data_IF_426473396263
#
_entry.id   IF_426473396263
#
_cell.length_a   1.000
_cell.length_b   1.000
_cell.length_c   1.000
_cell.angle_alpha   90.00
_cell.angle_beta   90.00
_cell.angle_gamma   90.00
#
_symmetry.space_group_name_H-M   'P 1'
#
loop_
_entity.id
_entity.type
_entity.pdbx_description
1 polymer ?
#
# COMPACT_ATOMS: atom_id res chain seq x y z
N UNK A 1 -14.87 -13.38 -29.70
CA UNK A 1 -15.36 -14.82 -29.46
C UNK A 1 -14.21 -15.65 -28.58
N UNK A 2 -13.81 -15.83 -27.76
CA UNK A 2 -13.01 -16.69 -26.70
C UNK A 2 -13.73 -17.97 -26.64
N UNK A 3 -12.78 -19.23 -27.22
CA UNK A 3 -12.57 -20.40 -27.40
C UNK A 3 -13.67 -21.30 -26.09
N UNK A 4 -14.53 -21.50 -26.56
CA UNK A 4 -15.53 -22.23 -25.74
C UNK A 4 -15.15 -23.95 -24.83
N UNK A 5 -13.64 -24.39 -25.49
CA UNK A 5 -13.04 -25.69 -25.01
C UNK A 5 -11.99 -25.41 -24.19
N UNK A 6 -12.27 -24.22 -23.78
CA UNK A 6 -11.15 -23.36 -22.57
C UNK A 6 -11.69 -23.47 -21.11
N UNK A 7 -13.28 -23.48 -21.69
CA UNK A 7 -14.15 -22.94 -20.68
C UNK A 7 -15.00 -24.64 -19.89
N UNK A 8 -14.86 -25.64 -20.58
CA UNK A 8 -15.35 -26.74 -20.60
C UNK A 8 -14.62 -27.76 -19.29
N UNK A 9 -13.06 -27.08 -19.67
CA UNK A 9 -11.87 -27.76 -19.15
C UNK A 9 -11.48 -27.62 -17.65
N UNK A 10 -12.63 -26.92 -16.94
CA UNK A 10 -12.36 -26.05 -15.74
C UNK A 10 -13.50 -26.53 -14.83
N UNK A 11 -14.79 -26.96 -15.24
CA UNK A 11 -15.91 -27.54 -15.04
C UNK A 11 -15.89 -29.19 -14.53
N UNK A 12 -14.68 -29.75 -14.87
CA UNK A 12 -14.63 -31.49 -14.64
C UNK A 12 -14.08 -31.74 -13.06
N UNK A 13 -13.64 -30.43 -12.59
CA UNK A 13 -13.18 -30.69 -11.46
C UNK A 13 -13.63 -29.80 -10.03
N UNK A 14 -14.80 -29.15 -10.40
CA UNK A 14 -15.93 -28.44 -9.35
C UNK A 14 -17.18 -28.90 -9.41
N UNK A 15 -18.01 -29.96 -8.71
CA UNK A 15 -19.41 -30.35 -8.14
C UNK A 15 -18.99 -29.82 -6.73
N UNK A 16 -20.26 -28.38 -6.50
CA UNK A 16 -20.36 -28.46 -5.23
C UNK A 16 -21.61 -28.81 -4.83
N UNK A 17 -21.52 -30.40 -3.66
CA UNK A 17 -22.50 -30.52 -2.95
C UNK A 17 -21.35 -31.42 -1.48
N UNK A 18 -21.99 -30.53 -0.44
CA UNK A 18 -21.49 -30.73 0.96
C UNK A 18 -20.05 -30.65 1.31
N UNK A 19 -19.92 -29.41 2.33
CA UNK A 19 -19.21 -29.50 3.38
C UNK A 19 -17.43 -29.98 3.45
N UNK A 20 -17.10 -30.58 2.30
CA UNK A 20 -15.12 -30.49 1.92
C UNK A 20 -15.00 -29.83 1.03
N UNK A 21 -13.87 -28.83 1.33
CA UNK A 21 -12.87 -28.30 1.48
C UNK A 21 -12.05 -28.95 0.42
N UNK A 22 -11.39 -27.92 -0.87
CA UNK A 22 -11.33 -28.23 -1.43
C UNK A 22 -10.02 -28.99 -1.39
N UNK A 23 -9.59 -30.02 -1.64
CA UNK A 23 -8.25 -31.29 -1.52
C UNK A 23 -7.17 -31.64 -2.66
N UNK A 24 -6.43 -30.99 -2.72
CA UNK A 24 -5.21 -30.98 -3.64
C UNK A 24 -4.02 -31.70 -3.05
N UNK A 25 -2.73 -32.86 -3.97
CA UNK A 25 -1.76 -32.89 -3.74
C UNK A 25 -1.18 -31.78 -3.58
N UNK A 26 0.17 -31.64 -2.79
CA UNK A 26 1.17 -30.81 -2.78
C UNK A 26 2.24 -30.84 -4.15
N UNK A 27 2.44 -31.65 -4.54
CA UNK A 27 2.50 -31.59 -6.10
C UNK A 27 1.95 -30.88 -7.25
N UNK A 28 0.51 -31.34 -7.47
CA UNK A 28 -0.54 -30.39 -7.57
C UNK A 28 -0.46 -29.64 -7.21
N UNK A 29 -0.34 -28.87 -6.22
CA UNK A 29 -0.48 -27.54 -5.93
C UNK A 29 1.18 -26.68 -6.44
N UNK A 30 2.23 -26.95 -6.42
CA UNK A 30 3.53 -27.16 -7.64
C UNK A 30 3.28 -26.60 -8.67
N UNK A 31 2.68 -27.39 -8.87
CA UNK A 31 2.34 -27.52 -10.90
C UNK A 31 1.49 -26.01 -10.74
N UNK A 32 0.49 -26.02 -10.29
CA UNK A 32 -0.80 -25.06 -10.31
C UNK A 32 -0.14 -23.88 -10.38
N UNK A 33 0.57 -23.73 -9.06
CA UNK A 33 1.49 -22.35 -8.86
C UNK A 33 2.25 -21.77 -10.29
N UNK A 34 2.91 -22.78 -10.36
CA UNK A 34 3.64 -21.80 -12.25
C UNK A 34 3.10 -21.71 -13.40
N UNK A 35 1.42 -23.06 -13.46
CA UNK A 35 0.88 -22.96 -14.42
C UNK A 35 0.43 -21.87 -14.55
N UNK A 36 -0.14 -21.28 -13.04
CA UNK A 36 -0.91 -20.13 -12.80
C UNK A 36 0.00 -18.78 -13.41
N UNK A 37 1.41 -18.90 -12.92
CA UNK A 37 2.45 -17.57 -13.19
C UNK A 37 1.97 -17.00 -11.94
N UNK A 38 1.52 -18.01 -10.42
CA UNK A 38 2.21 -17.38 -9.27
C UNK A 38 3.65 -17.04 -8.68
N UNK A 39 3.94 -18.56 -9.07
CA UNK A 39 5.26 -18.88 -8.83
C UNK A 39 6.11 -18.61 -10.51
N UNK A 40 7.21 -18.13 -10.38
CA UNK A 40 8.10 -18.29 -11.83
C UNK A 40 9.33 -19.84 -12.32
N UNK A 41 9.32 -20.69 -10.64
CA UNK A 41 9.56 -21.65 -11.57
C UNK A 41 9.06 -22.70 -10.36
N UNK A 42 9.47 -23.86 -10.22
CA UNK A 42 8.98 -25.12 -9.00
C UNK A 42 9.90 -24.84 -7.77
N UNK A 43 10.86 -24.10 -7.38
CA UNK A 43 11.30 -24.02 -6.31
C UNK A 43 10.68 -22.52 -5.87
N UNK A 44 10.32 -21.40 -6.29
CA UNK A 44 9.55 -20.42 -5.54
C UNK A 44 8.10 -20.93 -5.20
N UNK A 45 7.38 -21.99 -5.90
CA UNK A 45 6.35 -22.26 -5.66
C UNK A 45 6.49 -23.45 -5.09
N UNK A 46 7.35 -24.15 -4.37
CA UNK A 46 8.15 -25.07 -3.00
C UNK A 46 7.66 -24.07 -1.96
N UNK A 47 8.78 -22.69 -1.79
CA UNK A 47 8.92 -21.79 -1.01
C UNK A 47 7.00 -21.09 -0.68
N UNK A 48 6.07 -20.71 -1.72
CA UNK A 48 5.43 -20.14 -1.46
C UNK A 48 4.05 -21.12 -0.84
N UNK A 49 4.50 -22.56 -1.30
CA UNK A 49 3.62 -23.43 -0.63
C UNK A 49 3.78 -23.69 0.62
N UNK A 50 5.22 -23.56 1.32
CA UNK A 50 5.76 -23.11 2.49
C UNK A 50 4.91 -22.87 3.71
N UNK A 51 5.17 -21.27 2.86
CA UNK A 51 4.52 -20.16 3.45
C UNK A 51 2.88 -20.21 3.72
N UNK A 52 2.57 -20.96 2.54
CA UNK A 52 0.63 -20.85 2.91
C UNK A 52 0.48 -22.10 4.05
N UNK A 53 1.46 -22.87 4.12
CA UNK A 53 1.10 -23.85 5.22
C UNK A 53 1.47 -23.47 6.53
N UNK A 54 2.80 -23.00 6.56
CA UNK A 54 2.99 -21.84 8.03
C UNK A 54 1.82 -20.83 8.02
N UNK A 55 1.14 -19.99 7.53
CA UNK A 55 -0.22 -19.17 7.57
C UNK A 55 -1.28 -20.22 7.62
N UNK A 56 -0.96 -21.33 7.57
CA UNK A 56 -2.55 -22.22 7.61
C UNK A 56 -3.31 -21.79 6.14
N UNK A 57 -2.94 -21.25 5.88
CA UNK A 57 -4.07 -20.83 4.46
C UNK A 57 -4.12 -22.03 3.30
N UNK A 58 -2.69 -23.17 3.75
CA UNK A 58 -2.85 -24.62 3.09
C UNK A 58 -2.88 -25.67 4.49
N UNK A 59 -4.05 -26.57 4.68
CA UNK A 59 -4.01 -27.46 5.62
C UNK A 59 -4.08 -28.60 5.60
N UNK A 60 -2.92 -29.40 6.19
CA UNK A 60 -2.97 -30.95 6.23
C UNK A 60 -2.54 -31.57 7.14
N UNK A 61 -1.92 -32.79 7.08
CA UNK A 61 -1.31 -33.61 8.56
C UNK A 61 0.21 -32.84 8.84
N UNK A 62 0.55 -31.91 8.04
CA UNK A 62 2.44 -31.76 8.08
C UNK A 62 2.08 -30.24 8.31
N UNK A 63 3.01 -30.23 9.38
CA UNK A 63 3.80 -28.82 9.75
C UNK A 63 3.83 -28.00 8.93
N UNK A 64 4.83 -28.56 7.85
CA UNK A 64 5.96 -28.12 6.72
C UNK A 64 5.21 -28.70 5.45
N UNK A 65 5.35 -28.02 4.33
CA UNK A 65 5.41 -28.42 2.99
C UNK A 65 5.97 -29.49 2.89
N UNK A 66 5.19 -30.54 2.22
CA UNK A 66 5.52 -31.91 1.69
C UNK A 66 4.58 -31.92 0.58
N UNK A 67 5.39 -32.58 -0.59
CA UNK A 67 4.54 -32.62 -1.89
C UNK A 67 3.55 -33.72 -1.89
N UNK A 68 4.03 -34.72 -1.23
CA UNK A 68 3.35 -36.35 -1.49
C UNK A 68 2.17 -36.09 -0.44
N UNK A 69 1.70 -35.09 0.72
CA UNK A 69 0.67 -34.55 1.36
C UNK A 69 -0.10 -33.73 0.32
N UNK A 70 -1.64 -34.17 1.28
CA UNK A 70 -2.88 -33.67 0.74
C UNK A 70 -3.31 -32.20 1.64
N UNK A 71 -3.41 -31.66 0.95
CA UNK A 71 -3.84 -30.51 1.67
C UNK A 71 -5.50 -29.30 1.17
N UNK A 72 -6.05 -28.77 2.01
CA UNK A 72 -7.32 -28.21 2.06
C UNK A 72 -7.41 -27.29 2.28
N UNK A 73 -7.40 -26.31 1.43
CA UNK A 73 -8.01 -25.11 1.16
C UNK A 73 -9.09 -24.46 1.66
N UNK A 74 -8.69 -23.71 3.25
CA UNK A 74 -10.12 -22.34 3.27
C UNK A 74 -11.21 -22.00 2.53
N UNK A 75 -12.55 -22.16 2.48
CA UNK A 75 -13.11 -21.40 1.43
C UNK A 75 -13.21 -19.63 2.15
N UNK A 76 -13.58 -18.64 1.35
CA UNK A 76 -13.49 -17.29 1.44
C UNK A 76 -15.02 -16.65 2.12
N UNK A 77 -14.88 -16.23 3.30
CA UNK A 77 -16.42 -15.15 3.18
C UNK A 77 -16.37 -14.57 2.15
N UNK A 78 -17.85 -14.18 2.21
CA UNK A 78 -18.60 -13.46 1.22
C UNK A 78 -18.24 -12.41 1.07
N UNK A 79 -17.42 -10.91 0.65
CA UNK A 79 -18.15 -9.36 1.35
C UNK A 79 -16.32 -9.27 2.05
N UNK A 80 -15.63 -10.08 2.37
CA UNK A 80 -14.20 -9.94 3.13
C UNK A 80 -13.58 -8.94 2.44
N UNK A 81 -13.16 -8.32 3.67
CA UNK A 81 -12.08 -7.05 3.63
C UNK A 81 -10.59 -7.64 2.94
N UNK A 82 -10.02 -7.54 2.26
CA UNK A 82 -8.74 -7.68 1.43
C UNK A 82 -7.64 -8.82 2.55
N UNK A 83 -7.76 -8.41 3.75
CA UNK A 83 -7.11 -9.17 4.30
C UNK A 83 -7.56 -10.32 5.45
N UNK A 84 -9.08 -10.25 5.06
CA UNK A 84 -10.12 -11.35 5.57
C UNK A 84 -9.70 -12.84 5.18
N UNK A 85 -8.62 -13.76 5.15
CA UNK A 85 -8.89 -14.80 4.24
C UNK A 85 -9.38 -15.99 5.53
N UNK A 86 -9.46 -15.99 6.56
CA UNK A 86 -10.12 -16.50 7.80
C UNK A 86 -11.10 -15.84 8.42
N UNK A 87 -12.28 -17.13 8.69
CA UNK A 87 -13.21 -15.63 10.09
C UNK A 87 -12.40 -15.60 11.03
N UNK A 88 -11.18 -16.35 11.63
CA UNK A 88 -10.19 -15.70 12.55
C UNK A 88 -8.73 -16.47 12.02
N UNK A 89 -7.62 -16.07 12.33
CA UNK A 89 -6.14 -15.87 12.05
C UNK A 89 -6.22 -17.09 12.82
N UNK A 90 -5.73 -18.28 12.22
CA UNK A 90 -5.60 -19.86 12.42
C UNK A 90 -4.17 -20.14 13.54
N UNK A 91 -3.52 -19.19 13.37
CA UNK A 91 -2.11 -19.32 13.96
C UNK A 91 -1.94 -18.81 15.47
N UNK A 92 -1.26 -18.70 15.98
CA UNK A 92 -0.88 -17.44 17.12
C UNK A 92 -0.74 -16.12 16.46
N UNK A 93 -1.50 -15.41 17.05
CA UNK A 93 -1.72 -13.78 16.87
C UNK A 93 -0.33 -12.94 18.06
N UNK A 94 0.16 -12.71 17.34
CA UNK A 94 1.23 -11.94 17.84
C UNK A 94 0.85 -10.14 18.68
N UNK A 95 1.82 -10.24 20.22
CA UNK A 95 1.29 -8.50 20.44
C UNK A 95 1.75 -7.55 19.10
N UNK A 96 1.16 -6.79 19.11
CA UNK A 96 1.11 -5.68 18.30
C UNK A 96 2.82 -4.59 18.09
N UNK A 97 3.46 -4.89 19.10
CA UNK A 97 4.74 -4.78 18.63
C UNK A 97 5.41 -5.61 18.23
N UNK A 98 5.61 -6.62 18.61
CA UNK A 98 6.36 -8.13 17.91
C UNK A 98 5.58 -7.86 16.59
N UNK A 99 4.25 -7.73 16.19
CA UNK A 99 3.96 -8.33 14.74
C UNK A 99 4.00 -6.86 13.94
N UNK A 100 4.17 -5.44 14.25
CA UNK A 100 4.62 -4.47 13.41
C UNK A 100 5.78 -4.38 12.85
N UNK A 101 6.59 -4.61 14.05
CA UNK A 101 8.11 -5.28 13.87
C UNK A 101 8.64 -5.99 12.57
N UNK A 102 7.76 -7.54 13.06
CA UNK A 102 7.77 -8.30 11.61
C UNK A 102 7.64 -7.85 9.87
N UNK A 103 6.13 -6.99 10.43
CA UNK A 103 5.31 -6.39 9.27
C UNK A 103 6.60 -5.66 8.38
N UNK A 104 6.75 -4.56 9.18
CA UNK A 104 7.81 -3.35 8.50
C UNK A 104 9.00 -4.21 7.85
N UNK A 105 9.76 -5.32 8.32
CA UNK A 105 11.20 -5.80 8.20
C UNK A 105 10.34 -6.48 6.65
N UNK A 106 9.13 -7.44 6.79
CA UNK A 106 8.48 -8.22 5.90
C UNK A 106 8.46 -7.37 4.36
N UNK A 107 7.55 -6.26 4.44
CA UNK A 107 7.25 -5.46 3.75
C UNK A 107 8.90 -4.71 2.52
N UNK A 108 9.90 -4.44 3.26
CA UNK A 108 11.65 -4.10 2.86
C UNK A 108 11.50 -5.12 1.41
N UNK A 109 12.39 -6.40 1.86
CA UNK A 109 11.97 -7.02 0.33
C UNK A 109 10.76 -7.13 -1.24
N UNK A 110 9.83 -6.80 -0.51
CA UNK A 110 8.64 -6.59 -1.20
C UNK A 110 9.15 -5.61 -2.23
N UNK A 111 8.84 -4.57 -1.42
CA UNK A 111 9.33 -2.91 -2.18
C UNK A 111 10.82 -2.93 -3.25
N UNK A 112 11.68 -3.47 -2.53
CA UNK A 112 12.98 -4.00 -3.39
C UNK A 112 12.75 -4.59 -4.54
N UNK A 113 11.70 -5.89 -4.60
CA UNK A 113 11.41 -6.61 -5.68
C UNK A 113 10.87 -5.58 -6.69
N UNK A 114 9.43 -5.08 -6.27
CA UNK A 114 8.46 -4.28 -7.40
C UNK A 114 9.19 -3.00 -7.30
N UNK A 115 10.00 -1.94 -6.85
CA UNK A 115 10.13 -0.73 -6.95
C UNK A 115 11.20 -0.86 -8.67
N UNK A 116 10.81 0.40 -9.18
CA UNK A 116 11.93 0.64 -10.81
C UNK A 116 12.45 1.31 -10.48
N UNK A 117 13.61 1.56 -10.91
CA UNK A 117 14.53 2.99 -10.57
C UNK A 117 13.84 4.05 -10.33
N UNK A 118 14.59 4.55 -8.85
CA UNK A 118 14.20 6.25 -8.30
C UNK A 118 12.52 6.10 -7.61
N UNK A 119 12.39 4.33 -7.47
CA UNK A 119 11.00 4.54 -6.36
C UNK A 119 9.66 4.55 -6.95
N UNK A 120 9.88 5.47 -8.03
CA UNK A 120 8.07 6.01 -8.46
C UNK A 120 7.46 4.61 -8.86
N UNK A 121 7.60 4.25 -9.62
CA UNK A 121 6.92 3.06 -10.61
C UNK A 121 7.03 1.65 -10.54
N UNK A 122 6.09 1.25 -10.46
CA UNK A 122 5.97 -0.34 -9.56
C UNK A 122 5.65 -1.68 -10.61
N UNK A 123 6.25 -2.25 -10.67
CA UNK A 123 5.68 -3.83 -11.46
C UNK A 123 4.88 -4.17 -10.46
N UNK A 124 3.43 -3.97 -10.38
CA UNK A 124 2.15 -4.97 -10.00
C UNK A 124 2.25 -6.17 -10.51
N UNK A 125 2.88 -6.10 -11.07
CA UNK A 125 2.51 -7.88 -11.86
C UNK A 125 3.38 -9.09 -11.27
N UNK A 126 4.83 -8.13 -10.60
CA UNK A 126 6.00 -9.11 -10.50
C UNK A 126 5.39 -9.21 -9.00
N UNK A 127 4.44 -9.19 -8.15
CA UNK A 127 4.23 -9.28 -6.79
C UNK A 127 4.06 -10.75 -5.98
N UNK A 128 3.40 -11.43 -7.19
CA UNK A 128 2.83 -12.84 -6.93
C UNK A 128 4.52 -13.74 -6.93
N UNK A 129 5.13 -13.30 -7.29
CA UNK A 129 6.77 -14.08 -7.92
C UNK A 129 7.32 -13.85 -6.59
N UNK A 130 7.10 -12.52 -5.93
CA UNK A 130 8.00 -12.44 -4.42
C UNK A 130 7.10 -13.17 -3.52
N UNK A 131 7.90 -14.16 -2.80
CA UNK A 131 8.00 -15.17 -1.83
C UNK A 131 7.28 -14.52 -0.68
N UNK A 132 8.41 -13.14 -0.22
CA UNK A 132 8.04 -12.41 0.94
C UNK A 132 7.00 -11.45 0.52
N UNK A 133 5.82 -11.38 -0.48
CA UNK A 133 4.52 -10.50 -0.61
C UNK A 133 3.71 -12.09 0.39
N UNK A 134 3.41 -13.16 -0.28
CA UNK A 134 2.78 -14.45 0.32
C UNK A 134 2.85 -14.11 2.12
N UNK A 135 4.42 -14.14 2.61
CA UNK A 135 4.91 -13.81 3.76
C UNK A 135 4.24 -12.49 4.65
N UNK A 136 4.03 -11.23 4.12
CA UNK A 136 3.49 -9.96 4.17
C UNK A 136 1.51 -10.33 4.35
N UNK A 137 1.33 -10.59 2.76
CA UNK A 137 -0.08 -11.32 3.15
C UNK A 137 -0.82 -12.10 4.10
N UNK A 138 -0.16 -13.07 4.61
CA UNK A 138 0.09 -13.82 5.84
C UNK A 138 -0.05 -12.76 7.21
N UNK A 139 0.89 -11.62 7.26
CA UNK A 139 1.39 -10.85 8.71
C UNK A 139 -0.38 -9.94 7.99
N UNK A 140 -1.09 -9.55 6.94
CA UNK A 140 -1.93 -9.27 7.12
C UNK A 140 -3.33 -9.92 7.43
N UNK A 141 -3.35 -11.19 7.02
CA UNK A 141 -4.22 -12.15 7.71
C UNK A 141 -4.72 -11.69 9.20
N UNK A 142 -3.39 -12.08 10.11
CA UNK A 142 -3.07 -12.22 10.95
C UNK A 142 -3.23 -10.42 12.01
N UNK A 143 -2.96 -9.35 11.82
CA UNK A 143 -3.66 -8.12 11.11
C UNK A 143 -5.17 -8.18 11.74
N UNK A 144 -5.74 -8.29 11.04
CA UNK A 144 -7.54 -8.95 11.40
C UNK A 144 -7.56 -9.61 13.13
N UNK A 145 -6.93 -9.95 13.96
CA UNK A 145 -7.05 -10.16 15.35
C UNK A 145 -6.09 -9.87 15.76
N UNK A 146 -5.15 -8.90 15.55
CA UNK A 146 -4.09 -8.29 16.30
C UNK A 146 -4.75 -7.29 17.37
N UNK A 147 -4.47 -7.07 18.48
CA UNK A 147 -5.09 -6.25 19.36
C UNK A 147 -4.14 -5.31 20.00
N UNK A 148 -4.45 -4.05 20.55
CA UNK A 148 -3.61 -3.33 20.82
C UNK A 148 -2.50 -2.42 19.57
N UNK A 149 -3.05 -2.24 18.32
CA UNK A 149 -2.50 -1.46 17.99
C UNK A 149 -2.75 0.32 17.85
N UNK A 150 -3.77 0.13 18.41
CA UNK A 150 -4.02 1.59 19.04
C UNK A 150 -3.04 2.27 20.54
N UNK A 151 -2.59 1.03 20.62
CA UNK A 151 -1.78 1.45 22.03
C UNK A 151 -0.31 1.54 22.14
N UNK A 152 0.25 1.49 20.91
CA UNK A 152 1.83 1.63 20.21
C UNK A 152 2.14 3.13 20.45
N UNK A 153 3.68 2.64 20.71
CA UNK A 153 4.51 4.56 20.58
C UNK A 153 4.14 5.05 19.38
N UNK A 154 4.38 6.26 18.65
CA UNK A 154 3.91 6.74 18.17
C UNK A 154 4.95 6.37 17.09
N UNK A 155 6.00 6.55 17.22
CA UNK A 155 6.85 6.31 16.07
C UNK A 155 7.14 5.13 16.01
N UNK A 156 7.10 3.78 16.14
CA UNK A 156 6.55 2.64 15.47
C UNK A 156 5.23 2.66 15.10
N UNK A 157 3.90 3.56 15.50
CA UNK A 157 2.81 3.56 14.69
C UNK A 157 2.58 4.13 13.73
N UNK A 158 3.63 5.24 13.28
CA UNK A 158 3.35 5.74 11.99
C UNK A 158 4.16 5.31 11.07
N UNK A 159 5.40 4.50 11.50
CA UNK A 159 5.86 3.69 10.40
C UNK A 159 5.50 2.73 9.89
N UNK A 160 4.69 1.77 11.12
CA UNK A 160 3.11 0.65 10.29
C UNK A 160 2.56 1.13 9.27
N UNK A 161 2.23 2.21 9.69
CA UNK A 161 0.60 2.93 9.41
C UNK A 161 1.02 3.02 7.84
N UNK A 162 2.52 4.02 7.75
CA UNK A 162 2.59 4.07 6.31
C UNK A 162 3.47 3.06 5.40
N UNK A 163 3.95 1.73 6.11
CA UNK A 163 4.06 0.92 5.16
C UNK A 163 2.79 -0.12 4.93
N UNK A 164 1.80 -0.01 5.69
CA UNK A 164 0.58 -0.43 5.54
C UNK A 164 0.05 0.25 4.61
N UNK A 165 -0.65 1.57 4.37
CA UNK A 165 -0.97 2.43 3.14
C UNK A 165 -0.44 1.93 1.86
N UNK A 166 0.57 1.56 2.22
CA UNK A 166 1.49 1.67 0.65
C UNK A 166 1.16 -0.02 0.45
N UNK A 167 1.14 -0.50 1.45
CA UNK A 167 0.94 -2.30 1.15
C UNK A 167 -0.74 -2.17 0.54
N UNK A 168 -1.34 -1.81 0.98
CA UNK A 168 -2.92 -1.47 0.69
C UNK A 168 -3.12 -0.74 -1.00
N UNK A 169 -2.34 -0.13 -1.30
CA UNK A 169 -2.00 0.02 -2.56
C UNK A 169 -1.35 -1.28 -3.27
N UNK A 170 -0.44 -1.58 -3.09
CA UNK A 170 0.11 -2.86 -3.55
C UNK A 170 -0.99 -3.90 -4.08
N UNK A 171 -1.63 -4.59 -2.87
CA UNK A 171 -2.27 -5.54 -2.59
C UNK A 171 -4.06 -5.42 -3.54
N UNK A 172 -4.29 -3.39 -3.42
CA UNK A 172 -5.51 -3.39 -4.18
C UNK A 172 -5.33 -3.55 -5.89
N UNK A 173 -3.95 -3.11 -6.12
CA UNK A 173 -3.32 -3.14 -7.65
C UNK A 173 -3.61 -4.27 -7.88
N UNK A 174 -3.22 -5.55 -7.29
CA UNK A 174 -3.64 -7.06 -7.33
C UNK A 174 -4.87 -7.41 -7.38
N UNK A 175 -5.63 -7.16 -7.05
CA UNK A 175 -7.05 -7.24 -6.90
C UNK A 175 -8.29 -6.33 -8.27
N UNK A 176 -7.67 -5.03 -8.00
CA UNK A 176 -8.94 -4.09 -8.46
C UNK A 176 -7.49 -3.26 -9.88
N UNK A 177 -8.30 -3.09 -10.60
CA UNK A 177 -7.75 -2.56 -11.98
C UNK A 177 -7.43 -0.87 -11.23
N UNK A 178 -6.67 -0.41 -12.39
CA UNK A 178 -6.29 1.45 -11.59
C UNK A 178 -7.43 1.85 -12.11
N UNK A 179 -7.98 2.99 -10.78
CA UNK A 179 -8.97 4.22 -11.19
C UNK A 179 -8.39 5.38 -12.63
N UNK A 180 -9.08 5.08 -13.35
CA UNK A 180 -9.21 5.72 -14.33
C UNK A 180 -9.21 7.72 -13.93
N UNK A 181 -8.61 8.03 -13.43
CA UNK A 181 -8.61 9.37 -13.19
C UNK A 181 -9.06 9.86 -11.65
N UNK A 182 -8.98 10.99 -11.51
CA UNK A 182 -9.49 12.13 -9.79
C UNK A 182 -10.64 11.21 -10.12
N UNK A 183 -11.84 11.12 -10.62
CA UNK A 183 -13.49 10.99 -10.37
C UNK A 183 -13.78 9.31 -9.87
N UNK A 184 -12.82 8.17 -10.34
CA UNK A 184 -13.11 7.31 -10.29
C UNK A 184 -12.22 6.83 -8.71
N UNK A 185 -11.33 7.90 -8.84
CA UNK A 185 -10.32 7.41 -6.98
C UNK A 185 -11.09 6.94 -5.47
N UNK A 186 -12.29 8.43 -5.23
CA UNK A 186 -12.76 8.00 -3.98
C UNK A 186 -13.04 6.61 -3.71
N UNK A 187 -14.52 6.23 -4.93
CA UNK A 187 -14.89 4.90 -5.24
C UNK A 187 -13.71 3.33 -4.43
N UNK A 188 -12.44 4.07 -5.39
CA UNK A 188 -11.63 2.61 -5.52
C UNK A 188 -11.09 2.90 -3.88
N UNK A 189 -10.40 4.08 -3.30
CA UNK A 189 -10.03 3.64 -2.24
C UNK A 189 -11.11 3.54 -0.99
N UNK A 190 -12.46 3.44 -1.37
CA UNK A 190 -13.30 2.85 -0.47
C UNK A 190 -13.42 1.55 -0.25
N UNK A 191 -12.86 1.16 -1.81
CA UNK A 191 -13.09 -0.29 -1.91
C UNK A 191 -11.69 -1.17 -1.18
N UNK A 192 -11.07 -0.37 -0.67
CA UNK A 192 -9.69 -0.88 -0.57
C UNK A 192 -10.09 -1.03 1.34
N UNK A 193 -10.47 -2.45 1.83
CA UNK A 193 -10.99 -2.34 3.10
C UNK A 193 -10.23 -3.32 3.43
N UNK A 194 -9.50 -3.17 5.14
CA UNK A 194 -8.63 -4.00 5.50
C UNK A 194 -9.09 -4.37 7.07
N UNK A 195 -9.37 -5.51 7.60
CA UNK A 195 -9.81 -5.68 9.37
C UNK A 195 -8.60 -5.60 9.95
N UNK A 196 -8.72 -4.63 11.09
CA UNK A 196 -7.48 -4.19 12.09
C UNK A 196 -8.72 -4.69 13.57
N UNK A 197 -7.93 -5.63 14.56
CA UNK A 197 -8.82 -5.90 15.84
C UNK A 197 -10.27 -6.21 15.39
N UNK A 198 -11.04 -7.19 14.53
CA UNK A 198 -12.14 -7.17 14.42
C UNK A 198 -12.91 -6.28 13.78
N UNK A 199 -12.36 -5.18 13.10
CA UNK A 199 -12.90 -3.94 12.56
C UNK A 199 -12.16 -3.47 11.63
N UNK A 200 -13.88 -3.27 10.85
CA UNK A 200 -13.48 -2.64 8.96
C UNK A 200 -12.61 -1.96 8.67
N UNK A 201 -11.86 -1.18 8.39
CA UNK A 201 -11.46 0.33 7.84
C UNK A 201 -11.10 0.12 6.17
N UNK A 202 -11.08 0.95 5.49
CA UNK A 202 -11.43 1.22 4.13
C UNK A 202 -10.04 2.53 4.12
N UNK A 203 -9.58 2.25 3.47
CA UNK A 203 -7.51 3.26 3.18
C UNK A 203 -7.88 4.66 3.28
N UNK A 204 -9.25 5.58 2.72
CA UNK A 204 -9.20 6.54 3.55
C UNK A 204 -9.81 6.86 5.04
N UNK A 205 -10.22 5.98 5.51
CA UNK A 205 -10.35 5.53 7.21
C UNK A 205 -9.41 5.56 8.03
N UNK A 206 -8.28 5.18 7.35
CA UNK A 206 -6.73 5.11 7.75
C UNK A 206 -5.82 6.45 7.41
N UNK A 207 -5.97 6.41 6.05
CA UNK A 207 -4.53 7.86 5.81
C UNK A 207 -6.03 9.25 6.34
N UNK A 208 -6.93 9.56 6.75
CA UNK A 208 -7.54 10.37 6.97
C UNK A 208 -8.00 10.75 8.42
N UNK A 209 -8.32 9.26 9.10
CA UNK A 209 -8.55 9.22 10.54
C UNK A 209 -7.45 8.88 11.37
N UNK A 210 -7.00 7.97 11.08
CA UNK A 210 -5.81 7.90 11.78
C UNK A 210 -4.37 8.39 11.43
N UNK A 211 -3.60 8.77 10.39
CA UNK A 211 -2.51 9.24 10.45
C UNK A 211 -2.82 10.67 10.53
N UNK A 212 -4.27 11.57 9.80
CA UNK A 212 -4.10 12.65 9.27
C UNK A 212 -5.19 13.73 10.83
N UNK A 213 -5.84 12.81 11.79
CA UNK A 213 -6.68 13.02 12.72
C UNK A 213 -7.71 13.72 12.65
N UNK A 214 -8.30 13.45 10.98
CA UNK A 214 -9.24 14.13 10.32
C UNK A 214 -10.45 13.30 10.12
N UNK A 215 -11.44 13.76 10.61
CA UNK A 215 -12.99 13.49 10.00
C UNK A 215 -13.33 14.34 9.09
N UNK A 216 -13.49 13.53 7.71
CA UNK A 216 -13.87 13.73 6.96
C UNK A 216 -15.32 13.14 6.36
N UNK A 217 -16.15 13.65 6.67
CA UNK A 217 -18.14 12.93 5.85
C UNK A 217 -18.27 12.15 6.87
N UNK A 218 -18.17 11.10 6.10
CA UNK A 218 -18.88 9.89 7.16
C UNK A 218 -17.99 8.84 7.64
N UNK A 219 -16.81 9.51 8.06
CA UNK A 219 -15.61 8.52 8.37
C UNK A 219 -15.92 7.46 9.42
N UNK A 220 -15.42 6.48 9.23
CA UNK A 220 -15.68 5.11 10.63
C UNK A 220 -15.39 6.31 11.81
N UNK A 221 -16.39 6.37 13.02
CA UNK A 221 -15.64 6.79 14.14
C UNK A 221 -14.61 5.57 15.02
N UNK A 222 -14.97 4.26 14.91
CA UNK A 222 -13.82 3.46 15.49
C UNK A 222 -12.44 3.92 15.03
N UNK A 223 -12.27 4.39 14.19
CA UNK A 223 -10.64 5.13 13.84
C UNK A 223 -10.18 5.46 14.69
N UNK A 224 -10.57 6.44 15.68
CA UNK A 224 -9.94 7.25 16.74
C UNK A 224 -9.50 6.30 17.71
N UNK A 225 -9.30 4.95 18.39
CA UNK A 225 -8.52 4.26 18.85
C UNK A 225 -7.10 3.98 17.93
N UNK A 226 -6.96 3.82 16.85
CA UNK A 226 -5.95 4.30 15.74
C UNK A 226 -5.43 5.05 15.45
N UNK A 227 -5.51 6.45 15.61
CA UNK A 227 -4.86 8.07 15.85
C UNK A 227 -3.25 7.44 16.39
N UNK A 228 -2.60 8.22 15.57
CA UNK A 228 -1.32 8.72 15.87
C UNK A 228 -1.63 9.79 16.64
N UNK A 229 -0.77 10.19 17.66
CA UNK A 229 -0.36 11.07 19.01
C UNK A 229 0.15 12.12 17.72
N UNK A 230 1.00 12.22 16.79
CA UNK A 230 1.35 13.57 16.46
C UNK A 230 0.82 13.48 14.60
N UNK A 231 0.53 14.56 14.03
CA UNK A 231 0.16 14.92 12.64
C UNK A 231 1.44 14.92 12.18
N UNK A 232 2.15 14.72 11.51
CA UNK A 232 3.32 14.63 10.68
C UNK A 232 3.14 14.60 8.99
N UNK A 233 2.79 16.29 8.52
CA UNK A 233 2.76 16.53 7.17
C UNK A 233 3.14 15.93 6.12
N UNK A 234 4.92 15.65 6.39
CA UNK A 234 5.69 15.00 5.55
C UNK A 234 4.75 13.50 5.33
N UNK A 235 3.93 13.01 6.08
CA UNK A 235 3.23 11.74 5.33
C UNK A 235 2.60 11.62 4.08
N UNK A 236 2.59 12.74 3.32
CA UNK A 236 2.15 13.42 2.02
C UNK A 236 3.32 13.63 1.45
N UNK A 237 4.74 13.27 1.87
CA UNK A 237 5.79 12.42 0.75
C UNK A 237 5.81 11.42 0.89
N UNK A 238 5.50 10.63 2.04
CA UNK A 238 5.41 9.30 2.35
C UNK A 238 4.88 8.36 1.65
N UNK A 239 3.43 8.52 1.07
CA UNK A 239 2.46 7.38 0.85
C UNK A 239 2.19 7.80 -0.58
N UNK A 240 1.89 7.02 -1.11
CA UNK A 240 2.01 6.48 -2.97
C UNK A 240 0.88 5.59 -3.07
N UNK A 241 -0.33 7.06 -3.78
CA UNK A 241 -1.48 6.33 -3.84
C UNK A 241 -1.70 5.46 -5.69
N UNK A 242 -0.70 5.69 -6.25
CA UNK A 242 -0.94 4.53 -7.47
C UNK A 242 -0.91 6.05 -8.36
N UNK A 243 -0.69 6.77 -8.51
CA UNK A 243 -0.23 7.71 -9.61
C UNK A 243 1.11 8.56 -10.30
N UNK A 244 0.96 8.71 -11.33
CA UNK A 244 1.83 9.35 -11.69
C UNK A 244 3.04 10.50 -10.95
N UNK A 245 2.11 11.45 -10.64
CA UNK A 245 2.85 12.44 -9.59
C UNK A 245 2.52 12.00 -7.88
N UNK A 246 2.51 10.78 -7.49
CA UNK A 246 2.69 10.72 -6.10
C UNK A 246 4.44 10.31 -5.68
N UNK A 247 4.51 10.49 -4.40
CA UNK A 247 5.69 10.82 -4.06
C UNK A 247 6.70 9.11 -4.17
N UNK A 248 7.71 8.98 -4.42
CA UNK A 248 8.49 7.88 -4.36
C UNK A 248 8.11 6.98 -2.98
N UNK A 249 8.11 5.16 -3.29
CA UNK A 249 7.70 4.56 -2.25
C UNK A 249 9.10 4.17 -1.73
N UNK A 250 8.84 4.13 0.24
CA UNK A 250 10.49 3.92 0.72
C UNK A 250 9.65 3.01 1.90
N UNK A 251 10.32 2.06 2.34
CA UNK A 251 10.19 1.52 3.41
C UNK A 251 10.12 2.12 4.52
N UNK A 252 9.64 2.05 5.42
CA UNK A 252 9.64 2.61 7.04
C UNK A 252 9.81 1.59 8.11
N UNK A 253 11.19 2.23 8.99
CA UNK A 253 11.29 1.35 9.98
C UNK A 253 10.76 2.59 11.53
N UNK A 254 10.95 1.80 12.47
CA UNK A 254 10.48 2.81 13.34
C UNK A 254 11.96 3.26 14.16
N UNK A 255 12.99 2.58 13.70
CA UNK A 255 14.38 3.17 13.85
C UNK A 255 14.87 4.50 13.31
N UNK A 256 14.44 4.29 12.13
CA UNK A 256 15.02 5.11 10.96
C UNK A 256 13.53 5.86 10.43
N UNK A 257 12.51 5.90 10.49
CA UNK A 257 11.68 6.93 10.27
C UNK A 257 11.67 8.37 10.22
N UNK A 258 12.32 8.96 11.20
CA UNK A 258 12.77 10.23 10.95
C UNK A 258 13.30 10.88 9.74
N UNK A 259 14.94 9.88 9.29
CA UNK A 259 15.54 9.99 8.23
C UNK A 259 15.14 9.69 7.24
N UNK A 260 14.06 8.52 6.77
CA UNK A 260 13.71 8.06 5.74
C UNK A 260 12.43 9.21 5.39
N UNK A 261 11.48 9.68 6.28
CA UNK A 261 10.90 11.01 5.94
C UNK A 261 11.36 11.97 5.65
N UNK A 262 12.30 12.56 6.36
CA UNK A 262 13.67 13.38 5.56
C UNK A 262 13.98 13.05 4.06
N UNK A 263 14.58 11.73 3.92
CA UNK A 263 15.32 12.20 2.41
C UNK A 263 13.77 11.98 1.44
N UNK A 264 12.79 11.59 2.24
CA UNK A 264 11.57 11.50 1.23
C UNK A 264 10.97 12.94 0.52
N UNK A 265 10.85 13.55 1.89
CA UNK A 265 10.30 15.01 1.52
C UNK A 265 11.31 15.63 0.92
N UNK A 266 12.45 15.83 1.13
CA UNK A 266 13.49 16.28 0.25
C UNK A 266 13.56 16.09 -1.27
N UNK A 267 13.79 14.74 -1.80
CA UNK A 267 13.42 14.17 -2.56
C UNK A 267 12.09 14.38 -3.93
N UNK A 268 11.11 14.43 -3.17
CA UNK A 268 10.34 15.07 -3.62
C UNK A 268 9.93 16.74 -3.77
N UNK A 269 10.62 17.53 -3.14
CA UNK A 269 10.18 18.60 -2.95
C UNK A 269 11.15 19.44 -4.23
N UNK A 270 12.44 18.49 -3.98
CA UNK A 270 13.17 18.88 -5.02
C UNK A 270 12.95 18.51 -6.34
N UNK A 271 12.82 17.84 -6.79
CA UNK A 271 11.59 17.13 -8.07
C UNK A 271 10.37 17.69 -8.80
N UNK A 272 9.79 18.35 -7.59
CA UNK A 272 8.10 18.55 -8.07
C UNK A 272 8.74 20.35 -7.75
N UNK A 273 9.55 21.32 -7.14
CA UNK A 273 9.05 22.55 -6.92
C UNK A 273 10.36 22.91 -8.07
N UNK A 274 9.74 24.35 -8.56
CA UNK A 274 10.61 24.54 -9.38
C UNK A 274 10.58 26.31 -9.44
N UNK A 275 11.75 26.76 -8.60
CA UNK A 275 11.65 29.01 -8.92
C UNK A 275 11.95 29.37 -10.52
N UNK A 276 11.46 30.49 -10.86
CA UNK A 276 11.57 31.08 -11.54
C UNK A 276 12.09 32.43 -11.27
N UNK A 277 13.14 32.85 -11.23
CA UNK A 277 13.52 34.21 -10.62
C UNK A 277 12.99 34.99 -11.72
N UNK A 278 13.18 35.29 -12.75
CA UNK A 278 13.14 35.95 -14.10
C UNK A 278 11.32 36.44 -13.75
N UNK A 279 10.80 35.37 -13.19
CA UNK A 279 9.46 35.87 -12.76
C UNK A 279 8.56 36.13 -11.65
N UNK A 280 9.66 36.05 -10.94
CA UNK A 280 9.41 36.23 -9.48
C UNK A 280 8.70 35.20 -8.82
N UNK A 281 8.12 33.64 -9.65
CA UNK A 281 7.39 33.09 -9.24
C UNK A 281 7.97 31.28 -8.75
N UNK A 282 7.25 30.96 -7.39
CA UNK A 282 7.68 29.46 -7.38
C UNK A 282 6.35 28.46 -7.83
N UNK A 283 6.45 27.17 -8.68
CA UNK A 283 5.70 26.54 -8.70
C UNK A 283 5.70 25.43 -7.96
N UNK A 284 4.95 25.09 -7.01
CA UNK A 284 4.92 23.67 -5.79
C UNK A 284 4.10 22.40 -6.24
N UNK A 285 4.55 21.15 -5.97
CA UNK A 285 3.70 20.59 -5.96
C UNK A 285 2.26 20.70 -6.03
N UNK A 286 1.46 19.65 -6.37
CA UNK A 286 -0.18 19.99 -6.09
C UNK A 286 -0.36 19.30 -4.42
N UNK A 287 0.14 18.53 -4.10
CA UNK A 287 -0.08 17.98 -2.77
C UNK A 287 -0.06 19.21 -1.81
N UNK A 288 0.82 20.14 -1.69
CA UNK A 288 1.30 21.08 -1.06
C UNK A 288 -0.63 22.38 -1.08
N UNK A 289 -1.40 21.89 -2.37
CA UNK A 289 -2.37 22.63 -2.51
C UNK A 289 -3.24 21.80 -1.46
N UNK A 290 -3.50 20.92 -1.65
CA UNK A 290 -4.60 19.97 -1.65
C UNK A 290 -4.64 19.50 0.18
N UNK A 291 -3.73 19.64 0.78
CA UNK A 291 -2.80 19.20 2.42
C UNK A 291 -2.52 20.70 2.66
N UNK A 292 -2.50 21.52 2.63
CA UNK A 292 -2.22 23.02 2.71
C UNK A 292 -2.76 23.24 4.52
N UNK A 293 -3.56 22.82 4.90
CA UNK A 293 -3.84 22.73 6.52
C UNK A 293 -3.02 22.05 7.04
N UNK A 294 -2.86 20.97 6.86
CA UNK A 294 -1.81 20.01 7.63
C UNK A 294 -0.53 20.40 7.39
N UNK A 295 0.28 21.06 6.56
CA UNK A 295 1.57 21.83 6.70
C UNK A 295 1.19 23.11 7.70
N UNK A 296 0.18 23.78 7.67
CA UNK A 296 0.02 25.03 8.55
C UNK A 296 -0.26 25.00 9.61
N UNK A 297 -0.35 23.61 10.44
CA UNK A 297 -0.72 23.30 11.72
C UNK A 297 0.28 23.02 12.22
N UNK A 298 1.66 22.83 11.70
CA UNK A 298 2.99 21.88 12.32
C UNK A 298 3.83 22.76 12.16
N UNK A 299 4.18 23.73 11.31
CA UNK A 299 4.86 25.18 11.09
C UNK A 299 4.70 26.00 12.88
N UNK A 300 5.80 25.81 13.76
CA UNK A 300 6.03 26.97 14.56
C UNK A 300 5.59 28.42 14.17
N UNK A 301 6.28 28.30 13.78
CA UNK A 301 6.70 30.10 13.33
C UNK A 301 6.18 30.47 12.07
N UNK A 302 5.47 31.39 12.52
CA UNK A 302 4.76 32.38 11.08
C UNK A 302 6.03 33.24 10.84
N UNK A 303 6.26 33.14 9.20
CA UNK A 303 7.19 33.71 8.99
C UNK A 303 6.94 35.25 8.99
N UNK A 304 8.48 35.99 9.19
CA UNK A 304 8.12 37.71 8.97
C UNK A 304 7.99 37.95 7.36
N UNK A 305 8.21 37.39 6.55
CA UNK A 305 8.40 37.55 5.24
C UNK A 305 6.44 37.29 4.69
N UNK A 306 5.73 36.71 5.48
CA UNK A 306 4.08 36.59 4.92
C UNK A 306 3.98 35.75 3.95
N UNK A 307 4.76 34.85 3.75
CA UNK A 307 4.62 33.90 2.71
C UNK A 307 3.53 32.49 4.04
N UNK A 308 3.22 31.48 3.17
CA UNK A 308 2.26 30.52 3.53
C UNK A 308 3.46 29.56 4.23
N UNK A 309 3.49 28.76 5.07
CA UNK A 309 4.26 27.96 5.92
C UNK A 309 4.75 26.52 5.14
N UNK A 310 3.77 26.37 4.18
CA UNK A 310 4.22 25.15 3.03
C UNK A 310 5.07 25.52 2.21
N UNK A 311 4.96 27.15 1.90
CA UNK A 311 6.11 27.42 1.03
C UNK A 311 7.47 27.41 1.79
N UNK A 312 7.62 28.16 2.72
CA UNK A 312 8.96 27.59 3.84
C UNK A 312 9.39 26.63 3.78
N UNK A 313 8.39 25.41 4.19
CA UNK A 313 8.92 24.59 4.51
C UNK A 313 9.16 23.81 2.68
N UNK A 314 8.69 24.15 1.64
CA UNK A 314 8.97 24.00 0.20
C UNK A 314 10.68 24.50 -0.10
N UNK A 315 10.57 26.17 0.80
CA UNK A 315 11.66 26.28 0.27
C UNK A 315 13.04 25.92 0.99
N UNK A 316 12.85 25.36 2.22
CA UNK A 316 13.46 24.68 2.76
C UNK A 316 14.25 23.90 2.71
N UNK A 317 14.13 22.97 1.65
CA UNK A 317 14.09 21.46 1.21
C UNK A 317 14.91 21.87 -0.50
N UNK A 318 15.19 23.21 -0.73
CA UNK A 318 15.59 23.07 -1.98
C UNK A 318 17.21 23.38 -1.65
N UNK A 319 17.61 23.76 -2.96
CA UNK A 319 18.88 24.19 -2.91
C UNK A 319 19.49 25.71 -2.86
N UNK A 320 20.73 25.90 -2.14
CA UNK A 320 20.80 27.02 -1.51
C UNK A 320 20.65 28.19 -2.72
N UNK A 321 20.78 27.71 -3.98
CA UNK A 321 20.79 28.65 -5.05
C UNK A 321 19.33 29.01 -5.68
N UNK A 322 18.55 27.96 -5.44
CA UNK A 322 16.97 28.66 -5.57
C UNK A 322 16.37 29.12 -4.51
N UNK A 323 16.53 28.83 -3.33
CA UNK A 323 16.54 29.54 -2.05
C UNK A 323 16.96 30.88 -2.33
N UNK A 324 17.79 31.30 -2.60
CA UNK A 324 18.47 32.54 -3.07
C UNK A 324 17.55 33.01 -4.12
N UNK A 325 17.28 32.93 -5.29
CA UNK A 325 17.04 33.07 -6.11
C UNK A 325 15.14 33.61 -5.48
N UNK A 326 14.93 32.78 -4.81
CA UNK A 326 13.35 33.19 -4.14
C UNK A 326 13.08 34.04 -3.03
N UNK A 327 14.51 34.25 -2.53
CA UNK A 327 14.63 35.44 -1.47
C UNK A 327 14.91 36.68 -2.00
N UNK A 328 15.63 36.74 -3.05
CA UNK A 328 16.20 37.90 -3.74
C UNK A 328 14.49 38.44 -4.41
N UNK A 329 13.70 37.84 -4.57
CA UNK A 329 12.29 38.59 -5.72
C UNK A 329 11.89 39.24 -3.99
N UNK A 330 11.92 38.08 -2.80
CA UNK A 330 11.04 39.00 -1.64
C UNK A 330 11.99 40.14 -0.94
N UNK A 331 13.64 40.27 -1.44
CA UNK A 331 14.00 41.36 -0.79
C UNK A 331 13.49 42.69 -1.89
N UNK A 332 13.35 42.82 -3.17
CA UNK A 332 13.27 43.69 -4.18
C UNK A 332 11.56 43.91 -4.04
N UNK A 333 11.40 43.69 -2.68
CA UNK A 333 10.15 44.49 -2.18
C UNK A 333 8.95 43.64 -3.97
N UNK A 334 8.87 42.42 -4.40
CA UNK A 334 8.32 42.28 -5.08
C UNK A 334 7.54 41.00 -4.47
N UNK A 335 5.97 40.44 -5.04
CA UNK A 335 5.40 39.45 -4.06
C UNK A 335 5.78 38.24 -4.80
N UNK A 336 6.45 37.23 -4.53
CA UNK A 336 6.86 35.77 -4.82
C UNK A 336 5.07 35.12 -5.36
N UNK A 337 4.87 34.90 -6.56
CA UNK A 337 3.69 34.11 -7.22
C UNK A 337 3.88 33.05 -6.96
N UNK A 338 2.94 32.23 -6.11
CA UNK A 338 2.79 30.92 -5.91
C UNK A 338 1.91 30.20 -6.85
N UNK A 339 2.13 29.37 -7.54
CA UNK A 339 1.55 28.48 -8.81
C UNK A 339 1.76 26.73 -8.03
N UNK A 340 0.60 26.15 -8.85
CA UNK A 340 0.91 25.19 -8.36
C UNK A 340 1.24 24.23 -9.51
N UNK A 341 1.55 23.34 -9.63
CA UNK A 341 1.44 21.66 -10.62
C UNK A 341 0.19 21.30 -11.07
N UNK A 342 0.07 20.73 -12.10
CA UNK A 342 -0.84 19.35 -12.51
C UNK A 342 -0.42 18.60 -11.68
N UNK A 343 -1.50 17.82 -11.23
CA UNK A 343 -1.39 16.54 -10.96
C UNK A 343 -1.70 15.28 -11.73
N UNK A 344 -0.55 14.50 -12.19
CA UNK A 344 -0.89 13.31 -13.03
C UNK A 344 -1.51 12.50 -12.40
N UNK A 345 -2.43 12.35 -12.65
CA UNK A 345 -3.48 11.09 -11.82
C UNK A 345 -3.16 9.81 -12.86
N UNK A 346 -2.30 9.50 -13.82
CA UNK A 346 -2.08 8.21 -14.70
C UNK A 346 -1.42 7.44 -13.46
N UNK A 347 -2.01 6.39 -13.89
CA UNK A 347 -1.42 4.76 -13.57
C UNK A 347 0.44 4.93 -13.42
N UNK A 348 0.78 4.81 -12.08
CA UNK A 348 2.48 4.56 -11.86
C UNK A 348 3.04 3.01 -12.35
N UNK A 349 2.22 1.99 -13.07
CA UNK A 349 2.56 1.10 -13.52
C UNK A 349 3.78 1.29 -14.56
N UNK A 350 4.77 0.21 -14.74
CA UNK A 350 5.49 0.47 -15.39
C UNK A 350 5.04 0.28 -17.03
N UNK A 351 5.35 0.68 -17.97
CA UNK A 351 4.43 0.79 -19.11
C UNK A 351 4.17 -0.42 -19.79
N UNK A 352 4.82 -1.37 -19.65
CA UNK A 352 4.95 -2.81 -20.49
C UNK A 352 3.67 -3.83 -19.42
N UNK A 353 3.59 -3.33 -18.07
CA UNK A 353 2.64 -4.41 -17.02
C UNK A 353 0.72 -3.86 -17.71
N UNK A 354 0.71 -3.48 -18.28
CA UNK A 354 -0.38 -2.71 -18.34
C UNK A 354 -1.71 -3.45 -18.86
N UNK A 355 -1.65 -5.18 -18.92
CA UNK A 355 -2.53 -5.20 -20.14
C UNK A 355 -3.21 -6.42 -19.46
N UNK A 356 -3.00 -6.91 -17.83
CA UNK A 356 -4.17 -8.20 -18.04
C UNK A 356 -4.01 -7.85 -16.17
N UNK A 357 -4.01 -6.54 -15.22
CA UNK A 357 -3.89 -6.77 -14.28
C UNK A 357 -5.58 -6.93 -13.65
N UNK A 358 -6.63 -6.56 -14.28
CA UNK A 358 -7.99 -6.87 -13.98
C UNK A 358 -8.39 -8.73 -14.27
N UNK A 359 -8.64 -8.85 -13.24
CA UNK A 359 -9.13 -10.36 -12.61
C UNK A 359 -7.76 -11.26 -12.28
N UNK A 360 -6.29 -10.57 -11.63
CA UNK A 360 -5.39 -11.73 -10.44
C UNK A 360 -6.49 -11.69 -9.14
N UNK A 361 -7.52 -12.75 -8.73
CA UNK A 361 -7.99 -13.30 -7.84
C UNK A 361 -6.86 -14.40 -7.38
N UNK A 362 -6.23 -13.72 -6.69
CA UNK A 362 -4.78 -15.16 -6.40
C UNK A 362 -5.54 -15.61 -5.38
N UNK A 363 -6.72 -14.86 -4.90
CA UNK A 363 -7.00 -15.36 -3.45
C UNK A 363 -8.56 -16.44 -3.37
N UNK A 364 -8.57 -16.44 -4.70
CA UNK A 364 -9.51 -17.24 -5.44
C UNK A 364 -9.36 -18.48 -5.76
N UNK A 365 -9.17 -19.43 -5.37
CA UNK A 365 -8.47 -20.85 -5.79
C UNK A 365 -10.33 -21.91 -6.04
N UNK A 366 -11.36 -21.38 -5.19
CA UNK A 366 -12.44 -21.53 -5.98
C UNK A 366 -12.60 -20.74 -7.46
N UNK A 367 -12.31 -21.50 -8.09
CA UNK A 367 -12.33 -20.95 -9.71
C UNK A 367 -13.37 -20.68 -9.76
N UNK A 368 -14.15 -19.20 -10.01
CA UNK A 368 -15.22 -18.74 -9.71
C UNK A 368 -15.64 -18.95 -11.15
N UNK A 369 -17.09 -19.63 -11.07
CA UNK A 369 -18.11 -19.38 -12.23
C UNK A 369 -18.70 -18.27 -12.64
N UNK A 370 -18.02 -17.83 -14.38
CA UNK A 370 -18.70 -16.87 -14.78
C UNK A 370 -19.92 -17.09 -14.90
N UNK A 371 -21.29 -15.83 -14.62
CA UNK A 371 -22.32 -16.12 -15.01
C UNK A 371 -22.17 -15.48 -16.53
#
# INVERSE_FOLDING_TARGET
MLDERIIRSVDALVRPESSLKYVSSGSSIIAELVRAKVAENESDAREIAGILVELKALTGDSTHFVESASYKIPGKAKNAALNSWFESYPGQVRDATNFTQEFNRSVVPVMKAVLYTGGFNVHYDKLRSVPEWWKVLGLLAELGDVHDIGSLEDQPKRAFFFNLLNVMIFHSRTIYKAPDGLRSRGQYFSRIIYTIAGRSYNYMDLEHGALRRKFVGNQNPETLSLMVKTVDPRMHFALNCGAQSCPNIRPYTAEGLEEELEVATREYLQKFTTVRPEKCEIKLPRLLKWFQPDFESVVEINPENGLPKHVHLALSYLSNGQQLDAAKCICMGKRLRVKYRKYDWGDNSIPDSRKEISLMYAYDFSFYLSR
#
